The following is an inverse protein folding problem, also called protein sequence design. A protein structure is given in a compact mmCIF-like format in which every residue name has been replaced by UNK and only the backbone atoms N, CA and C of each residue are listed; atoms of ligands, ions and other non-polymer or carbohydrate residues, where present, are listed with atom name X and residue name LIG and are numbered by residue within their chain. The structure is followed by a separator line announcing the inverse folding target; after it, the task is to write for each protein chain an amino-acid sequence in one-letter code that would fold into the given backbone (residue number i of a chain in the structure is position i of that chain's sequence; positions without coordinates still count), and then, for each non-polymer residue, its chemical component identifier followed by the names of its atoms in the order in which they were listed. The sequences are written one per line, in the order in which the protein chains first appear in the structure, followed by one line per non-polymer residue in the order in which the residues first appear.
data_IF_676551051945
#
_entry.id   IF_676551051945
#
_cell.length_a   1.000
_cell.length_b   1.000
_cell.length_c   1.000
_cell.angle_alpha   90.00
_cell.angle_beta   90.00
_cell.angle_gamma   90.00
#
_symmetry.space_group_name_H-M   'P 1'
#
loop_
_entity.id
_entity.type
_entity.pdbx_description
1 polymer ?
#
# COMPACT_ATOMS: atom_id res chain seq x y z
N UNK A 1 -16.85 14.14 -0.88
CA UNK A 1 -16.51 13.55 -1.61
C UNK A 1 -15.25 12.41 -1.11
N UNK A 2 -15.63 11.25 -1.55
CA UNK A 2 -14.36 9.96 -1.12
C UNK A 2 -13.07 10.59 -2.33
N UNK A 3 -12.30 10.96 -0.89
CA UNK A 3 -11.03 11.34 -1.29
C UNK A 3 -10.67 9.77 -1.32
N UNK A 4 -10.88 9.04 -2.67
CA UNK A 4 -9.61 7.90 -3.38
C UNK A 4 -8.34 8.51 -3.33
N UNK A 5 -7.52 8.72 -2.08
CA UNK A 5 -6.34 9.16 -2.08
C UNK A 5 -5.30 7.36 -2.51
N UNK A 6 -5.75 6.73 -4.06
CA UNK A 6 -5.45 5.49 -4.71
C UNK A 6 -3.65 5.60 -4.20
N UNK A 7 -3.52 4.87 -3.37
CA UNK A 7 -2.33 4.43 -3.77
C UNK A 7 -1.44 3.42 -4.72
N UNK A 8 -0.86 3.91 -5.44
CA UNK A 8 -0.27 3.34 -6.36
C UNK A 8 0.30 2.11 -5.93
N UNK A 9 -0.01 0.77 -6.63
CA UNK A 9 1.05 -0.69 -6.29
C UNK A 9 1.45 -1.29 -7.33
N UNK A 10 2.48 -1.45 -7.22
CA UNK A 10 3.49 -1.99 -9.11
C UNK A 10 4.32 -3.27 -8.01
N UNK A 11 4.26 -4.64 -8.34
CA UNK A 11 5.13 -5.46 -8.71
C UNK A 11 5.78 -5.22 -9.75
N UNK A 12 7.44 -5.23 -9.56
CA UNK A 12 8.46 -4.94 -9.65
C UNK A 12 8.46 -6.16 -10.38
N UNK A 13 8.88 -7.40 -9.18
CA UNK A 13 9.06 -8.96 -9.74
C UNK A 13 7.82 -9.35 -8.47
N UNK A 14 7.80 -10.70 -8.57
CA UNK A 14 7.07 -12.09 -7.63
C UNK A 14 6.93 -11.51 -6.30
N UNK A 15 8.39 -11.29 -5.93
CA UNK A 15 8.78 -10.49 -4.60
C UNK A 15 9.50 -9.31 -4.34
N UNK A 16 9.30 -7.91 -5.11
CA UNK A 16 9.48 -6.61 -4.78
C UNK A 16 7.99 -6.20 -5.44
N UNK A 17 7.64 -5.45 -4.31
CA UNK A 17 5.99 -4.53 -4.44
C UNK A 17 6.72 -2.69 -4.31
N UNK A 18 6.61 -2.00 -5.40
CA UNK A 18 6.96 -0.56 -5.33
C UNK A 18 5.17 0.01 -4.62
N UNK A 19 5.70 1.20 -3.66
CA UNK A 19 4.27 1.78 -3.39
C UNK A 19 4.31 2.83 -3.60
N UNK A 20 3.73 3.72 -4.61
CA UNK A 20 4.01 5.24 -4.59
C UNK A 20 2.49 5.95 -3.87
N UNK A 21 2.56 7.12 -2.97
CA UNK A 21 1.22 7.92 -2.48
C UNK A 21 1.25 9.32 -3.71
N UNK A 22 0.53 9.37 -3.52
CA UNK A 22 0.04 11.00 -4.79
C UNK A 22 0.50 12.30 -3.69
N UNK A 23 1.10 13.00 -4.54
CA UNK A 23 1.51 14.41 -3.43
C UNK A 23 0.18 15.00 -3.19
N UNK A 24 0.59 15.13 -1.79
CA UNK A 24 -0.16 16.09 -0.82
C UNK A 24 -1.08 15.09 0.33
N UNK A 25 -0.76 13.54 0.19
CA UNK A 25 -1.07 12.69 1.13
C UNK A 25 -0.69 13.24 2.76
N UNK A 26 -2.02 13.68 3.58
CA UNK A 26 -1.68 13.74 5.11
C UNK A 26 -0.89 12.43 5.59
N UNK A 27 -0.01 13.08 6.64
CA UNK A 27 1.13 12.08 7.71
C UNK A 27 0.08 11.15 8.27
N UNK A 28 -1.09 11.23 8.64
CA UNK A 28 -2.03 10.17 9.21
C UNK A 28 -2.41 9.14 8.54
N UNK A 29 -3.02 9.73 7.17
CA UNK A 29 -3.29 8.71 5.91
C UNK A 29 -2.36 7.68 5.49
N UNK A 30 -0.87 8.47 5.67
CA UNK A 30 0.07 7.37 5.26
C UNK A 30 -0.22 6.14 6.09
N UNK A 31 0.04 6.28 7.34
CA UNK A 31 0.16 5.81 8.46
C UNK A 31 -1.16 4.31 8.24
N UNK A 32 -2.09 5.00 7.80
CA UNK A 32 -3.77 4.33 7.62
C UNK A 32 -3.52 3.01 6.43
N UNK A 33 -3.34 4.23 5.43
CA UNK A 33 -3.28 3.20 4.35
C UNK A 33 -1.94 2.28 3.30
N UNK A 34 -1.11 2.54 4.82
CA UNK A 34 0.27 1.41 4.71
C UNK A 34 -0.42 0.12 5.57
N UNK A 35 -1.21 0.64 6.85
CA UNK A 35 -1.89 -0.91 7.63
C UNK A 35 -2.72 -1.45 6.58
N UNK A 36 -3.16 -1.24 5.49
CA UNK A 36 -4.15 -1.29 4.61
C UNK A 36 -3.55 -2.83 3.71
N UNK A 37 -2.37 -1.63 3.41
CA UNK A 37 -1.83 -2.20 2.17
C UNK A 37 -0.92 -3.47 2.80
N UNK A 38 -0.23 -3.78 4.05
CA UNK A 38 0.30 -4.59 5.04
C UNK A 38 -0.76 -5.50 4.96
N UNK A 39 -2.01 -5.50 5.17
CA UNK A 39 -2.75 -6.40 5.72
C UNK A 39 -3.14 -7.25 4.08
N UNK A 40 -3.67 -6.49 3.30
CA UNK A 40 -3.75 -6.85 1.62
C UNK A 40 -2.78 -7.90 1.41
N UNK A 41 -1.58 -7.38 1.65
CA UNK A 41 0.04 -8.35 1.41
C UNK A 41 0.05 -9.87 2.15
N UNK A 42 -0.58 -9.64 3.97
CA UNK A 42 -0.86 -10.85 3.83
C UNK A 42 -1.71 -11.87 3.56
N UNK A 43 -2.99 -10.56 3.34
CA UNK A 43 -4.00 -11.77 2.52
C UNK A 43 -3.90 -12.65 1.76
N UNK A 44 -3.15 -11.85 0.56
CA UNK A 44 -2.76 -12.00 -0.61
C UNK A 44 -1.30 -13.22 -0.98
N UNK A 45 -0.31 -12.86 -0.24
CA UNK A 45 1.12 -13.62 0.53
C UNK A 45 1.15 -14.68 1.29
N UNK A 46 0.27 -14.50 2.22
CA UNK A 46 0.40 -14.85 3.93
C UNK A 46 1.70 -14.49 4.48
N UNK A 47 2.47 -15.71 5.29
CA UNK A 47 3.53 -15.02 6.31
C UNK A 47 4.86 -15.18 4.93
N UNK A 48 4.22 -14.91 3.30
CA UNK A 48 5.76 -14.61 2.91
C UNK A 48 6.74 -13.17 2.29
N UNK A 49 5.73 -12.37 2.72
CA UNK A 49 6.18 -10.65 2.94
C UNK A 49 6.52 -10.31 4.32
N UNK A 50 7.59 -9.90 4.58
CA UNK A 50 8.61 -9.06 5.48
C UNK A 50 8.53 -7.64 5.22
#
# INVERSE_FOLDING_TARGET
MEENNEVDLVYITERIIALSFPGGTEEQKYSVHLREVTSMLRSKHQQHYL
#
